data_IF_168715454258
#
_entry.id   IF_168715454258
#
_cell.length_a   1.000
_cell.length_b   1.000
_cell.length_c   1.000
_cell.angle_alpha   90.00
_cell.angle_beta   90.00
_cell.angle_gamma   90.00
#
_symmetry.space_group_name_H-M   'P 1'
#
loop_
_entity.id
_entity.type
_entity.pdbx_description
1 polymer ?
#
# COMPACT_ATOMS: atom_id res chain seq x y z
N UNK A 1 -6.03 -8.46 -2.60
CA UNK A 1 -6.68 -9.67 -2.53
C UNK A 1 -8.06 -8.79 -2.07
N UNK A 2 -9.32 -9.23 -2.16
CA UNK A 2 -10.65 -8.81 -1.82
C UNK A 2 -11.69 -9.84 -0.96
N UNK A 3 -11.49 -10.25 -0.47
CA UNK A 3 -12.64 -11.21 0.18
C UNK A 3 -14.37 -10.76 0.14
N UNK A 4 -15.21 -11.02 0.15
CA UNK A 4 -16.72 -10.82 -0.44
C UNK A 4 -17.65 -12.05 -0.67
N UNK A 5 -18.43 -12.23 0.33
CA UNK A 5 -19.37 -12.99 -0.25
C UNK A 5 -18.88 -14.20 0.44
N UNK A 6 -17.98 -14.57 1.15
CA UNK A 6 -17.34 -15.96 1.74
C UNK A 6 -16.37 -16.38 0.49
N UNK A 7 -16.55 -15.63 -0.65
CA UNK A 7 -15.57 -15.81 -1.41
C UNK A 7 -14.15 -14.26 -1.38
N UNK A 8 -12.75 -15.65 -1.70
CA UNK A 8 -11.15 -14.47 -1.56
C UNK A 8 -10.96 -14.27 -3.16
N UNK A 9 -11.04 -13.35 -3.66
CA UNK A 9 -10.72 -13.05 -4.64
C UNK A 9 -9.14 -12.05 -4.89
N UNK A 10 -8.27 -12.74 -5.57
CA UNK A 10 -6.94 -12.18 -5.67
C UNK A 10 -6.85 -11.26 -7.30
N UNK A 11 -6.75 -9.87 -6.75
CA UNK A 11 -6.74 -8.76 -8.16
C UNK A 11 -5.03 -8.38 -7.88
N UNK A 12 -4.94 -8.52 -9.35
CA UNK A 12 -3.37 -8.52 -9.79
C UNK A 12 -3.53 -7.73 -11.11
N UNK A 13 -2.48 -6.62 -10.97
CA UNK A 13 -2.52 -5.77 -12.20
C UNK A 13 -1.30 -5.40 -12.96
N UNK A 14 -0.75 -5.51 -13.86
CA UNK A 14 0.55 -5.42 -14.49
C UNK A 14 0.45 -4.02 -14.54
N UNK A 15 1.66 -3.33 -14.16
CA UNK A 15 2.39 -2.07 -13.90
C UNK A 15 3.47 -1.69 -14.94
N UNK A 16 3.27 -1.06 -15.81
CA UNK A 16 4.24 -0.79 -16.48
C UNK A 16 5.75 -0.62 -16.13
N UNK A 17 6.70 -1.27 -17.09
CA UNK A 17 7.36 -1.32 -16.61
C UNK A 17 8.46 -1.79 -15.16
N UNK A 18 7.39 -2.41 -14.56
CA UNK A 18 7.84 -3.37 -12.96
C UNK A 18 8.59 -4.66 -13.35
N UNK A 19 8.79 -5.18 -14.24
CA UNK A 19 9.95 -6.03 -14.70
C UNK A 19 11.34 -5.49 -15.10
N UNK A 20 11.36 -4.22 -15.91
CA UNK A 20 12.57 -3.58 -16.37
C UNK A 20 12.76 -2.82 -14.97
N UNK A 21 12.40 -2.67 -14.34
CA UNK A 21 12.68 -1.57 -12.80
C UNK A 21 13.97 -1.72 -12.36
N UNK A 22 14.58 -0.46 -12.82
CA UNK A 22 15.94 -0.17 -12.24
C UNK A 22 15.31 0.14 -10.62
N UNK A 23 16.05 -0.50 -9.38
CA UNK A 23 16.30 -0.26 -8.34
C UNK A 23 15.56 1.33 -8.26
N UNK A 24 16.19 2.32 -8.60
CA UNK A 24 15.43 3.56 -8.46
C UNK A 24 13.89 4.00 -8.72
N UNK A 25 13.48 3.45 -9.42
CA UNK A 25 11.75 3.30 -9.89
C UNK A 25 10.64 3.01 -8.70
N UNK A 26 11.01 2.27 -7.90
CA UNK A 26 10.24 0.93 -6.65
C UNK A 26 10.74 2.36 -5.68
N UNK A 27 9.46 2.84 -4.86
CA UNK A 27 9.69 2.98 -3.75
C UNK A 27 9.47 2.55 -2.56
N UNK A 28 10.33 1.79 -1.31
CA UNK A 28 10.01 0.99 -0.39
C UNK A 28 10.02 1.70 0.86
N UNK A 29 8.42 1.67 1.18
CA UNK A 29 8.51 0.92 2.83
C UNK A 29 8.41 2.56 3.55
N UNK A 30 7.09 2.32 3.78
CA UNK A 30 6.82 2.72 5.49
C UNK A 30 7.38 2.82 6.60
N UNK A 31 8.76 1.94 6.75
CA UNK A 31 9.10 1.61 7.54
C UNK A 31 11.09 1.08 7.02
N UNK A 32 12.10 1.81 7.31
CA UNK A 32 13.13 1.74 7.94
C UNK A 32 13.82 1.25 7.26
N UNK A 33 15.15 1.86 6.73
CA UNK A 33 16.81 1.55 6.33
C UNK A 33 16.37 1.15 4.69
N UNK A 34 16.48 2.10 3.69
CA UNK A 34 17.79 2.21 2.81
C UNK A 34 17.05 3.04 1.61
N UNK A 35 17.65 4.59 1.60
CA UNK A 35 17.27 5.26 0.61
C UNK A 35 16.58 4.45 -0.88
N UNK A 36 15.34 4.63 -0.48
CA UNK A 36 14.37 4.51 -1.96
C UNK A 36 13.41 5.63 -1.44
N UNK A 37 13.38 6.40 -2.59
CA UNK A 37 12.79 8.07 -2.59
C UNK A 37 11.43 7.96 -1.73
N UNK A 38 11.82 8.32 -0.52
CA UNK A 38 10.50 8.38 0.56
C UNK A 38 9.51 9.34 -0.37
N UNK A 39 8.48 8.70 -1.03
CA UNK A 39 7.54 10.10 -1.13
C UNK A 39 7.70 10.63 -0.66
N UNK A 40 7.28 12.21 -0.43
CA UNK A 40 7.63 13.56 0.44
C UNK A 40 6.39 13.40 0.99
N UNK A 41 6.10 13.52 2.44
CA UNK A 41 5.40 13.90 3.18
C UNK A 41 3.94 13.79 2.99
N UNK A 42 3.77 14.96 1.91
CA UNK A 42 2.77 15.13 1.00
C UNK A 42 2.96 14.26 -0.05
N UNK A 43 3.23 13.42 -0.50
CA UNK A 43 2.84 12.56 -1.75
C UNK A 43 1.97 11.09 -0.95
N UNK A 44 2.73 11.49 0.61
CA UNK A 44 2.12 9.75 1.25
C UNK A 44 0.57 10.48 1.81
N UNK A 45 0.25 12.01 1.98
CA UNK A 45 -1.07 12.22 2.91
C UNK A 45 -1.66 12.38 1.14
N UNK A 46 -1.19 13.29 0.30
CA UNK A 46 -2.30 12.63 -0.95
C UNK A 46 -2.72 11.30 -1.42
N UNK A 47 -1.53 10.64 -0.96
CA UNK A 47 -2.46 9.13 -1.93
C UNK A 47 -3.04 8.69 -0.53
N UNK A 48 -2.85 8.65 0.53
CA UNK A 48 -3.74 8.58 1.84
C UNK A 48 -4.82 9.25 1.94
N UNK A 49 -5.51 10.11 0.94
CA UNK A 49 -6.48 11.51 1.24
C UNK A 49 -7.40 10.62 -0.51
N UNK A 50 -6.53 10.38 -1.33
CA UNK A 50 -7.07 9.69 -2.25
C UNK A 50 -7.62 8.51 -1.95
N UNK A 51 -6.52 7.64 -2.06
CA UNK A 51 -7.07 6.27 -2.10
C UNK A 51 -8.27 5.92 -0.78
N UNK A 52 -7.35 6.38 0.27
CA UNK A 52 -8.49 5.99 1.82
C UNK A 52 -10.28 6.80 1.35
N UNK A 53 -9.99 7.71 0.62
CA UNK A 53 -11.37 7.59 0.39
C UNK A 53 -12.07 7.06 -0.79
N UNK A 54 -11.25 7.11 -1.68
CA UNK A 54 -11.88 5.54 -2.85
C UNK A 54 -12.19 4.49 -2.47
N UNK A 55 -11.54 4.10 -1.41
CA UNK A 55 -11.89 2.36 -0.76
C UNK A 55 -12.25 2.62 0.38
N UNK A 56 -12.86 3.78 0.84
CA UNK A 56 -13.44 3.89 2.39
C UNK A 56 -13.22 3.30 3.55
N UNK A 57 -11.49 3.27 3.21
CA UNK A 57 -10.79 2.76 4.44
C UNK A 57 -10.52 3.94 5.96
N UNK A 58 -11.07 3.61 6.91
CA UNK A 58 -10.98 4.09 8.36
C UNK A 58 -9.20 4.21 8.68
N UNK A 59 -8.59 5.21 9.25
CA UNK A 59 -7.20 5.16 10.12
C UNK A 59 -7.73 4.06 10.99
N UNK A 60 -6.48 3.81 11.24
CA UNK A 60 -6.10 2.89 12.47
C UNK A 60 -4.89 2.69 13.23
N UNK A 61 -4.62 2.86 14.45
CA UNK A 61 -3.31 2.52 15.17
C UNK A 61 -2.92 1.37 15.41
N UNK A 62 -1.59 1.12 14.89
CA UNK A 62 -0.45 0.15 14.58
C UNK A 62 0.46 0.27 16.19
N UNK A 63 0.58 -0.46 16.77
CA UNK A 63 1.95 -0.60 17.51
C UNK A 63 3.22 -0.79 16.59
N UNK A 64 4.50 -1.19 17.12
CA UNK A 64 5.75 -1.21 16.47
C UNK A 64 6.08 -2.04 17.68
N UNK A 65 7.24 -2.88 17.08
CA UNK A 65 7.99 -3.68 18.19
C UNK A 65 8.87 -2.91 19.54
N UNK A 66 8.43 -1.66 19.82
CA UNK A 66 9.56 -0.52 20.37
C UNK A 66 8.24 0.20 21.38
N UNK A 67 7.35 -0.45 20.99
CA UNK A 67 6.04 -0.05 21.59
C UNK A 67 5.06 0.94 21.38
N UNK A 68 5.53 1.70 20.36
CA UNK A 68 5.42 2.94 19.85
C UNK A 68 3.91 2.84 18.72
N UNK A 69 2.69 3.86 18.90
CA UNK A 69 1.51 3.49 18.78
C UNK A 69 2.01 4.49 17.35
N UNK A 70 1.64 3.90 15.91
CA UNK A 70 1.54 5.19 14.57
C UNK A 70 0.00 4.31 14.19
N UNK A 71 -0.22 5.87 13.63
CA UNK A 71 -1.61 5.92 12.89
C UNK A 71 -1.49 5.19 11.55
N UNK A 72 -2.25 4.62 10.89
CA UNK A 72 -1.69 4.27 9.69
C UNK A 72 -3.30 3.97 8.97
N UNK A 73 -3.05 3.91 7.37
CA UNK A 73 -4.99 4.10 6.56
C UNK A 73 -4.27 2.78 5.39
N UNK A 74 -3.21 2.48 5.52
CA UNK A 74 -2.67 0.95 4.34
C UNK A 74 -1.98 0.49 5.17
N UNK A 75 -1.93 -1.01 4.34
CA UNK A 75 -1.06 -2.15 5.06
C UNK A 75 0.61 -1.62 5.05
N UNK A 76 0.96 -2.16 6.21
CA UNK A 76 2.62 -1.42 6.21
C UNK A 76 3.87 -1.93 4.88
N UNK A 77 2.97 -3.27 4.05
CA UNK A 77 3.60 -3.55 3.03
C UNK A 77 3.56 -2.86 2.06
N UNK A 78 2.47 -1.82 1.83
CA UNK A 78 2.39 -1.13 0.76
C UNK A 78 3.35 -0.41 0.33
N UNK A 79 3.99 -0.41 -0.99
CA UNK A 79 4.80 0.46 -2.03
C UNK A 79 4.38 1.52 -2.90
N UNK A 80 5.20 2.43 -3.03
CA UNK A 80 4.96 3.37 -3.84
C UNK A 80 5.52 2.76 -5.07
N UNK A 81 5.00 2.73 -6.39
CA UNK A 81 5.74 2.83 -7.54
C UNK A 81 5.89 3.61 -8.65
N UNK A 82 6.59 4.22 -9.35
CA UNK A 82 6.95 4.55 -10.36
C UNK A 82 6.46 4.44 -11.84
N UNK A 83 5.61 4.28 -12.61
CA UNK A 83 5.39 3.30 -13.91
C UNK A 83 6.31 4.12 -14.63
N UNK A 84 6.72 3.30 -16.13
CA UNK A 84 7.62 4.20 -17.56
C UNK A 84 6.89 4.77 -18.03
N UNK A 85 5.21 4.56 -17.86
CA UNK A 85 4.32 5.52 -18.21
C UNK A 85 4.30 6.90 -17.86
N UNK A 86 4.65 7.06 -16.55
CA UNK A 86 5.09 8.87 -15.92
C UNK A 86 4.42 8.30 -14.90
N UNK A 87 3.28 7.38 -14.40
CA UNK A 87 2.15 6.90 -13.58
C UNK A 87 2.73 6.75 -12.03
N UNK A 88 2.13 6.95 -10.94
CA UNK A 88 1.98 6.92 -10.10
C UNK A 88 1.25 5.68 -8.88
N UNK A 89 1.68 4.33 -8.87
CA UNK A 89 1.06 2.79 -8.80
C UNK A 89 1.19 2.84 -6.93
N UNK A 90 -0.12 2.54 -6.47
CA UNK A 90 0.22 1.81 -4.89
C UNK A 90 -0.26 0.36 -5.27
N UNK A 91 0.79 -0.25 -4.61
CA UNK A 91 0.84 -1.99 -4.85
C UNK A 91 0.81 -2.38 -2.91
N UNK A 92 0.59 -3.52 -2.95
CA UNK A 92 0.87 -4.14 -1.60
C UNK A 92 -0.55 -3.99 -0.80
N UNK A 93 -1.52 -3.69 -1.34
CA UNK A 93 -3.06 -4.02 -0.89
C UNK A 93 -3.68 -5.03 -0.46
N UNK A 94 -3.38 -6.22 -0.36
CA UNK A 94 -3.80 -7.59 -0.18
C UNK A 94 -4.34 -7.47 1.31
N UNK A 95 -3.69 -6.51 2.22
CA UNK A 95 -4.01 -6.82 3.68
C UNK A 95 -4.91 -5.68 4.17
N UNK A 96 -5.21 -4.94 3.10
CA UNK A 96 -6.12 -3.35 2.75
C UNK A 96 -7.38 -3.74 3.30
N UNK A 97 -8.15 -4.78 3.02
CA UNK A 97 -9.62 -5.19 3.65
C UNK A 97 -9.23 -6.94 4.61
N UNK A 98 -10.13 -5.95 5.73
CA UNK A 98 -10.18 -7.14 6.84
C UNK A 98 -10.73 -8.58 5.94
N UNK A 99 -10.46 -9.92 6.78
CA UNK A 99 -10.87 -11.05 6.52
C UNK A 99 -11.87 -11.10 6.54
N UNK A 100 -13.22 -11.37 5.46
CA UNK A 100 -14.63 -12.03 5.68
C UNK A 100 -14.51 -13.51 6.20
N UNK A 101 -15.32 -13.00 7.62
CA UNK A 101 -16.10 -13.65 8.74
C UNK A 101 -16.45 -14.83 8.04
N UNK A 102 -17.17 -15.14 7.15
CA UNK A 102 -17.27 -16.08 5.94
C UNK A 102 -16.72 -16.82 5.09
N UNK A 103 -15.61 -16.34 4.90
CA UNK A 103 -14.22 -16.78 4.54
C UNK A 103 -13.78 -18.22 5.81
N UNK A 104 -14.01 -19.30 4.75
CA UNK A 104 -13.85 -20.66 5.34
C UNK A 104 -11.64 -20.24 6.20
#
# INVERSE_FOLDING_TARGET
VVDYGGVRFLAESLIPGALDARPESVVYGLSGKREFGVPSAETKKLLWKKVGRHMAYQPHDIVDKDGQQHRVLLPCESKLFRGTDGRQYLTGLQKATPRDLNSP
#
